data_IF_097218204465
#
_entry.id   IF_097218204465
#
_cell.length_a   1.000
_cell.length_b   1.000
_cell.length_c   1.000
_cell.angle_alpha   90.00
_cell.angle_beta   90.00
_cell.angle_gamma   90.00
#
_symmetry.space_group_name_H-M   'P 1'
#
loop_
_entity.id
_entity.type
_entity.pdbx_description
1 polymer ?
#
# COMPACT_ATOMS: atom_id res chain seq x y z
N UNK A 1 5.88 -11.34 -2.51
CA UNK A 1 6.68 -11.00 -3.03
C UNK A 1 7.71 -10.34 -3.36
N UNK A 2 9.14 -10.08 -2.22
CA UNK A 2 9.77 -8.76 -2.44
C UNK A 2 10.22 -8.41 -3.33
N UNK A 3 10.27 -8.83 -4.93
CA UNK A 3 11.10 -8.86 -5.98
C UNK A 3 9.90 -7.45 -6.68
N UNK A 4 9.22 -6.98 -6.56
CA UNK A 4 8.68 -5.85 -6.94
C UNK A 4 8.94 -4.25 -6.32
N UNK A 5 8.91 -4.70 -4.70
CA UNK A 5 9.85 -2.91 -4.03
C UNK A 5 10.96 -2.92 -4.87
N UNK A 6 12.20 -4.22 -4.85
CA UNK A 6 13.33 -4.20 -4.90
C UNK A 6 13.83 -3.75 -6.46
N UNK A 7 13.12 -3.88 -7.01
CA UNK A 7 12.91 -3.29 -8.83
C UNK A 7 12.49 -1.70 -9.07
N UNK A 8 11.41 -1.55 -8.10
CA UNK A 8 11.31 0.06 -7.95
C UNK A 8 11.88 0.92 -7.36
N UNK A 9 12.50 0.46 -6.36
CA UNK A 9 13.65 1.43 -5.76
C UNK A 9 14.71 1.45 -6.42
N UNK A 10 15.52 0.19 -6.74
CA UNK A 10 16.74 0.06 -7.73
C UNK A 10 16.44 1.14 -9.08
N UNK A 11 14.97 1.03 -9.76
CA UNK A 11 14.82 2.31 -11.06
C UNK A 11 14.95 3.18 -10.76
N UNK A 12 14.39 3.95 -9.36
CA UNK A 12 14.47 5.42 -8.84
C UNK A 12 15.63 5.94 -8.73
N UNK A 13 16.55 4.83 -8.01
CA UNK A 13 17.99 5.08 -7.63
C UNK A 13 18.69 5.49 -8.36
N UNK A 14 18.79 4.68 -9.85
CA UNK A 14 18.69 4.99 -11.03
C UNK A 14 18.66 6.69 -11.68
N UNK A 15 17.72 6.60 -11.34
CA UNK A 15 16.94 7.55 -12.46
C UNK A 15 16.94 9.04 -11.70
N UNK A 16 17.17 9.01 -10.41
CA UNK A 16 17.57 10.13 -9.16
C UNK A 16 18.26 10.16 -7.89
N UNK A 17 19.41 10.02 -8.74
CA UNK A 17 20.40 9.49 -7.07
C UNK A 17 20.78 10.93 -6.23
N UNK A 18 20.72 10.54 -5.64
CA UNK A 18 21.29 11.14 -3.91
C UNK A 18 19.84 11.86 -3.44
N UNK A 19 18.54 11.44 -3.63
CA UNK A 19 17.47 11.82 -3.45
C UNK A 19 16.75 11.05 -2.55
N UNK A 20 16.68 10.29 -1.30
CA UNK A 20 16.27 9.47 -0.58
C UNK A 20 14.32 9.62 -0.18
N UNK A 21 14.12 10.60 -0.57
CA UNK A 21 12.80 11.22 -0.68
C UNK A 21 12.24 10.68 -1.37
N UNK A 22 12.55 11.06 -2.78
CA UNK A 22 12.04 10.37 -4.08
C UNK A 22 11.81 8.86 -4.19
N UNK A 23 13.04 8.08 -3.73
CA UNK A 23 12.66 7.01 -3.66
C UNK A 23 11.57 6.41 -2.76
N UNK A 24 11.56 7.29 -1.22
CA UNK A 24 10.55 6.50 -0.19
C UNK A 24 9.02 6.68 -0.99
N UNK A 25 9.04 8.25 -1.51
CA UNK A 25 7.53 8.59 -2.58
C UNK A 25 7.27 7.47 -3.56
N UNK A 26 8.08 6.89 -4.22
CA UNK A 26 7.74 6.08 -4.85
C UNK A 26 7.24 4.70 -4.71
N UNK A 27 8.08 4.28 -3.54
CA UNK A 27 7.79 3.21 -2.88
C UNK A 27 6.51 3.04 -1.87
N UNK A 28 6.14 4.70 -1.59
CA UNK A 28 4.38 4.51 -0.61
C UNK A 28 3.35 4.69 -1.59
N UNK A 29 3.68 5.28 -3.10
CA UNK A 29 2.52 5.40 -3.96
C UNK A 29 2.55 4.08 -4.63
N UNK A 30 3.95 3.12 -5.12
CA UNK A 30 3.65 2.16 -5.98
C UNK A 30 3.66 1.14 -5.52
N UNK A 31 3.68 0.90 -3.66
CA UNK A 31 3.61 -0.49 -3.57
C UNK A 31 2.54 -0.08 -2.00
N UNK A 32 2.98 0.56 -1.36
CA UNK A 32 2.17 0.51 0.11
C UNK A 32 1.16 0.42 0.31
N UNK A 33 0.64 2.11 -0.76
CA UNK A 33 -0.80 2.34 -0.95
C UNK A 33 -2.13 0.96 -1.51
N UNK A 34 -1.17 -0.21 -2.41
CA UNK A 34 -2.23 -1.09 -2.55
C UNK A 34 -1.64 -2.10 -1.95
N UNK A 35 -0.74 -2.33 -1.23
CA UNK A 35 -1.27 -3.58 0.11
C UNK A 35 -1.63 -3.36 1.03
N UNK A 36 -1.98 -1.81 1.35
CA UNK A 36 -2.92 -1.30 2.33
C UNK A 36 -4.64 -0.91 2.11
N UNK A 37 -4.42 -1.05 0.76
CA UNK A 37 -5.94 -1.24 0.08
C UNK A 37 -6.45 -2.30 -0.14
N UNK A 38 -5.23 -3.42 -0.11
CA UNK A 38 -5.91 -5.07 -0.45
C UNK A 38 -6.13 -5.37 0.79
N UNK A 39 -5.74 -4.86 1.88
CA UNK A 39 -5.53 -5.13 3.21
C UNK A 39 -6.60 -4.71 4.29
N UNK A 40 -7.48 -3.44 3.81
CA UNK A 40 -8.69 -2.58 3.59
C UNK A 40 -10.23 -3.86 3.33
N UNK A 41 -9.74 -3.64 1.84
CA UNK A 41 -10.67 -4.62 1.31
C UNK A 41 -10.93 -5.84 1.74
N UNK A 42 -10.38 -6.40 2.35
CA UNK A 42 -10.26 -7.74 3.31
C UNK A 42 -10.63 -7.60 4.46
N UNK A 43 -10.94 -6.70 4.99
CA UNK A 43 -11.49 -6.41 5.93
C UNK A 43 -13.02 -6.05 5.76
N UNK A 44 -13.33 -5.22 5.03
CA UNK A 44 -14.41 -4.99 4.51
C UNK A 44 -15.20 -6.13 4.17
N UNK A 45 -14.77 -7.29 3.35
CA UNK A 45 -15.58 -8.71 3.18
C UNK A 45 -15.93 -9.23 4.27
N UNK A 46 -14.98 -9.52 5.05
CA UNK A 46 -15.39 -10.21 6.50
C UNK A 46 -16.14 -9.09 7.14
N UNK A 47 -16.20 -7.86 7.46
CA UNK A 47 -17.22 -6.82 8.27
C UNK A 47 -18.66 -7.27 7.56
N UNK A 48 -18.53 -7.05 5.76
CA UNK A 48 -19.90 -7.60 4.91
C UNK A 48 -20.22 -9.13 6.04
N UNK A 49 -19.57 -10.24 5.99
CA UNK A 49 -20.16 -11.81 6.04
C UNK A 49 -20.29 -11.51 7.78
N UNK A 50 -19.41 -10.77 8.82
CA UNK A 50 -20.60 -10.54 10.19
C UNK A 50 -21.15 -9.28 9.94
N UNK A 51 -22.01 -9.07 9.30
CA UNK A 51 -23.35 -7.87 8.94
C UNK A 51 -22.83 -6.97 10.09
N UNK A 52 -21.59 -6.18 9.85
CA UNK A 52 -21.24 -5.01 10.70
C UNK A 52 -21.24 -4.25 9.85
N UNK A 53 -22.04 -3.05 9.83
CA UNK A 53 -22.10 -1.63 8.91
C UNK A 53 -20.76 -1.25 8.00
N UNK A 54 -20.79 -0.65 6.78
CA UNK A 54 -19.09 -0.69 6.37
C UNK A 54 -18.87 1.19 6.86
N UNK A 55 -20.05 1.86 7.31
CA UNK A 55 -19.29 2.96 7.77
C UNK A 55 -18.64 2.52 9.48
N UNK A 56 -18.97 1.96 10.32
CA UNK A 56 -18.35 1.57 11.19
C UNK A 56 -16.86 1.25 11.13
N UNK A 57 -17.20 0.36 10.30
CA UNK A 57 -15.94 -0.63 9.79
C UNK A 57 -14.77 0.43 9.22
N UNK A 58 -15.19 1.30 7.84
CA UNK A 58 -14.38 2.23 8.10
C UNK A 58 -13.84 3.11 9.19
N UNK A 59 -14.71 3.70 10.19
CA UNK A 59 -13.92 4.69 11.11
C UNK A 59 -12.51 3.75 12.05
N UNK A 60 -12.96 2.60 12.07
CA UNK A 60 -12.35 1.51 12.98
C UNK A 60 -11.04 1.30 12.42
N UNK A 61 -10.18 1.40 10.95
CA UNK A 61 -9.73 1.08 10.49
C UNK A 61 -8.83 1.90 10.15
#
# INVERSE_FOLDING_TARGET
TPGLNIITEYIIGYLYPGYPVANMCFKVYGYISMTQAITFLQDFKLGHYMKIPPVTMFMAQ
#
